data_IF_310179851904
#
_entry.id   IF_310179851904
#
_cell.length_a   1.000
_cell.length_b   1.000
_cell.length_c   1.000
_cell.angle_alpha   90.00
_cell.angle_beta   90.00
_cell.angle_gamma   90.00
#
_symmetry.space_group_name_H-M   'P 1'
#
loop_
_entity.id
_entity.type
_entity.pdbx_description
1 polymer ?
#
# COMPACT_ATOMS: atom_id res chain seq x y z
N UNK A 1 -21.45 -14.42 13.34
CA UNK A 1 -20.32 -13.52 12.97
C UNK A 1 -19.25 -13.81 14.15
N UNK A 2 -17.90 -14.72 13.58
CA UNK A 2 -16.97 -14.69 14.67
C UNK A 2 -16.22 -13.24 14.56
N UNK A 3 -16.16 -12.97 16.19
CA UNK A 3 -15.81 -11.49 16.32
C UNK A 3 -14.28 -11.34 15.78
N UNK A 4 -13.69 -12.26 16.01
CA UNK A 4 -12.18 -12.86 15.61
C UNK A 4 -12.21 -12.30 13.95
N UNK A 5 -12.85 -12.61 13.39
CA UNK A 5 -12.70 -12.62 11.82
C UNK A 5 -13.22 -11.04 11.93
N UNK A 6 -14.12 -10.24 12.18
CA UNK A 6 -14.61 -8.90 11.89
C UNK A 6 -13.38 -8.16 11.87
N UNK A 7 -12.42 -8.14 13.69
CA UNK A 7 -11.21 -7.95 13.76
C UNK A 7 -10.02 -7.98 12.51
N UNK A 8 -10.25 -9.27 12.57
CA UNK A 8 -9.08 -9.19 10.87
C UNK A 8 -9.36 -8.82 10.27
N UNK A 9 -10.50 -8.72 9.81
CA UNK A 9 -10.63 -7.94 8.38
C UNK A 9 -10.44 -6.43 8.12
N UNK A 10 -10.55 -5.76 9.35
CA UNK A 10 -10.44 -4.32 10.09
C UNK A 10 -8.80 -4.57 9.61
N UNK A 11 -8.14 -5.18 10.13
CA UNK A 11 -6.73 -5.16 10.57
C UNK A 11 -6.58 -5.27 9.29
N UNK A 12 -6.71 -6.35 8.68
CA UNK A 12 -6.38 -6.66 6.55
C UNK A 12 -6.20 -5.47 6.40
N UNK A 13 -7.87 -5.10 6.20
CA UNK A 13 -7.69 -3.37 5.70
C UNK A 13 -6.98 -2.17 5.70
N UNK A 14 -6.78 -1.97 7.06
CA UNK A 14 -5.69 -1.29 7.41
C UNK A 14 -4.37 -1.55 6.77
N UNK A 15 -4.08 -2.75 6.84
CA UNK A 15 -2.57 -3.18 5.92
C UNK A 15 -2.59 -2.81 4.29
N UNK A 16 -3.88 -3.01 4.16
CA UNK A 16 -3.49 -2.77 2.35
C UNK A 16 -3.84 -1.09 2.40
N UNK A 17 -4.14 -0.45 3.07
CA UNK A 17 -3.89 0.89 3.28
C UNK A 17 -2.98 1.18 3.16
N UNK A 18 -1.87 0.78 3.78
CA UNK A 18 -0.30 1.50 4.44
C UNK A 18 0.03 0.62 3.17
N UNK A 19 0.15 -0.57 2.51
CA UNK A 19 0.28 -1.04 1.92
C UNK A 19 0.60 -0.10 0.23
N UNK A 20 -0.56 0.42 0.01
CA UNK A 20 -1.08 1.85 -0.70
C UNK A 20 0.19 2.88 -0.58
N UNK A 21 0.06 3.09 0.65
CA UNK A 21 0.74 4.08 0.74
C UNK A 21 2.46 4.13 0.31
N UNK A 22 2.65 2.66 0.82
CA UNK A 22 4.24 2.34 1.20
C UNK A 22 4.43 2.53 -0.66
N UNK A 23 3.28 1.95 -1.54
CA UNK A 23 4.12 1.95 -3.44
C UNK A 23 3.51 3.42 -3.86
N UNK A 24 2.85 4.03 -3.35
CA UNK A 24 2.88 5.63 -3.68
C UNK A 24 4.34 6.21 -2.99
N UNK A 25 5.18 6.51 -2.02
CA UNK A 25 6.36 6.64 -1.75
C UNK A 25 7.13 6.15 -2.88
N UNK A 26 7.35 4.53 -2.75
CA UNK A 26 8.03 4.28 -3.72
C UNK A 26 8.61 4.57 -5.08
N UNK A 27 6.88 4.93 -5.70
CA UNK A 27 7.02 5.25 -6.97
C UNK A 27 7.00 6.71 -7.43
N UNK A 28 7.30 7.82 -6.06
CA UNK A 28 7.29 8.52 -6.08
C UNK A 28 6.12 9.06 -7.26
N UNK A 29 4.86 8.92 -6.47
CA UNK A 29 3.57 9.26 -7.17
C UNK A 29 3.41 11.11 -6.67
N UNK A 30 2.96 11.59 -7.26
CA UNK A 30 3.31 13.09 -6.97
C UNK A 30 1.95 13.59 -5.95
N UNK A 31 2.82 14.26 -4.82
CA UNK A 31 1.85 14.92 -4.20
C UNK A 31 0.91 15.82 -4.49
N UNK A 32 0.71 16.23 -5.66
CA UNK A 32 -0.31 17.35 -5.85
C UNK A 32 -1.56 16.50 -6.00
N UNK A 33 -1.98 15.06 -6.45
CA UNK A 33 -2.86 14.23 -6.15
C UNK A 33 -3.83 14.42 -4.62
N UNK A 34 -4.70 14.83 -4.79
CA UNK A 34 -5.41 14.93 -3.23
C UNK A 34 -5.91 13.53 -2.33
N UNK A 35 -5.48 12.30 -3.29
CA UNK A 35 -5.72 11.03 -2.71
C UNK A 35 -4.19 11.05 -1.97
N UNK A 36 -3.34 10.94 -2.75
CA UNK A 36 -1.83 10.80 -2.42
C UNK A 36 -1.41 12.00 -0.75
N UNK A 37 -2.39 13.05 -1.22
CA UNK A 37 -1.73 14.04 0.16
C UNK A 37 -3.04 13.57 1.52
N UNK A 38 -4.31 13.43 1.32
CA UNK A 38 -4.72 12.80 2.23
C UNK A 38 -4.71 11.55 2.95
N UNK A 39 -3.86 10.63 1.86
CA UNK A 39 -3.07 9.42 2.92
C UNK A 39 -1.94 9.69 3.55
N UNK A 40 -0.92 10.45 2.98
CA UNK A 40 -0.11 11.37 4.09
C UNK A 40 -0.24 11.94 5.26
N UNK A 41 -1.54 12.55 4.52
CA UNK A 41 -1.75 13.32 6.36
C UNK A 41 -2.39 12.62 7.39
N UNK A 42 -3.07 10.76 6.66
CA UNK A 42 -3.65 10.02 7.37
C UNK A 42 -2.80 9.40 8.06
N UNK A 43 -2.15 8.73 7.60
CA UNK A 43 -1.00 7.64 7.58
C UNK A 43 0.28 8.38 8.46
N UNK A 44 0.79 9.38 8.20
CA UNK A 44 2.39 9.61 8.98
C UNK A 44 2.12 10.12 10.30
N UNK A 45 1.22 11.04 10.86
CA UNK A 45 1.22 10.21 12.75
C UNK A 45 0.86 9.17 12.93
N UNK A 46 0.67 7.86 12.28
CA UNK A 46 0.90 6.68 12.82
C UNK A 46 2.30 5.74 12.74
N UNK A 47 2.91 6.74 11.35
CA UNK A 47 4.40 5.82 10.88
C UNK A 47 5.58 6.58 11.80
N UNK A 48 5.46 7.98 12.45
CA UNK A 48 6.39 9.22 13.35
C UNK A 48 7.12 8.32 14.43
N UNK A 49 6.28 7.19 15.44
CA UNK A 49 6.98 6.42 16.42
C UNK A 49 8.68 5.18 15.62
N UNK A 50 7.27 5.26 14.74
CA UNK A 50 8.55 3.82 13.24
C UNK A 50 9.35 4.94 12.84
N UNK A 51 9.37 5.67 12.69
CA UNK A 51 10.44 6.27 11.72
C UNK A 51 11.30 6.82 12.89
N UNK A 52 11.41 7.27 13.99
CA UNK A 52 12.54 7.01 14.90
C UNK A 52 13.59 6.27 15.39
N UNK A 53 13.15 5.03 14.79
CA UNK A 53 13.32 3.43 14.84
C UNK A 53 14.10 3.25 13.64
N UNK A 54 13.51 3.46 12.77
CA UNK A 54 13.92 3.01 11.28
C UNK A 54 13.63 4.11 10.03
N UNK A 55 14.86 4.62 10.01
CA UNK A 55 14.92 5.92 8.88
C UNK A 55 14.62 4.83 7.44
N UNK A 56 13.82 6.17 6.77
CA UNK A 56 13.53 6.10 5.53
C UNK A 56 15.31 5.74 4.46
N UNK A 57 15.40 4.87 3.67
CA UNK A 57 16.60 4.74 3.17
C UNK A 57 15.91 4.42 1.50
N UNK A 58 16.89 5.66 0.85
CA UNK A 58 16.96 5.84 -0.62
C UNK A 58 15.08 6.47 -0.74
N UNK A 59 14.39 5.80 -1.56
CA UNK A 59 12.76 5.38 -1.47
C UNK A 59 11.72 4.50 -0.99
N UNK A 60 12.74 3.49 -0.27
CA UNK A 60 12.24 2.64 0.77
C UNK A 60 11.82 3.28 1.65
N UNK A 61 10.68 3.20 2.60
CA UNK A 61 9.86 3.79 3.75
C UNK A 61 9.80 2.48 4.44
N UNK A 62 11.44 1.73 5.09
CA UNK A 62 11.52 0.92 6.38
C UNK A 62 10.18 0.73 7.18
N UNK A 63 10.13 2.11 7.64
CA UNK A 63 9.33 2.53 8.67
C UNK A 63 7.47 1.73 8.37
N UNK A 64 7.27 2.08 7.13
CA UNK A 64 5.53 1.84 6.51
C UNK A 64 5.57 -0.32 6.34
N UNK A 65 7.20 -0.13 5.88
CA UNK A 65 6.72 -1.54 5.40
C UNK A 65 7.04 -2.76 7.19
N UNK A 66 7.52 -1.81 8.10
CA UNK A 66 7.88 -2.93 9.23
C UNK A 66 6.31 -2.43 10.24
N UNK A 67 5.79 -1.07 9.44
CA UNK A 67 4.45 -0.99 10.15
C UNK A 67 3.17 -1.95 9.57
N UNK A 68 3.43 -2.65 8.05
CA UNK A 68 2.64 -3.51 7.10
C UNK A 68 2.93 -4.77 7.98
N UNK A 69 3.87 -5.06 8.13
CA UNK A 69 4.44 -6.53 8.66
C UNK A 69 3.70 -6.91 9.88
N UNK A 70 3.77 -5.44 10.53
CA UNK A 70 3.21 -5.79 12.41
C UNK A 70 1.50 -6.04 12.63
N UNK A 71 1.18 -5.07 11.38
CA UNK A 71 -0.36 -5.24 11.51
C UNK A 71 -0.95 -6.47 10.80
N UNK A 72 0.02 -7.25 10.16
CA UNK A 72 -0.31 -8.41 9.64
C UNK A 72 -0.30 -9.51 9.89
N UNK A 73 1.05 -9.61 11.21
CA UNK A 73 1.32 -10.44 12.21
C UNK A 73 0.05 -10.53 13.46
N UNK A 74 -0.17 -9.12 13.84
CA UNK A 74 -1.17 -9.13 14.75
C UNK A 74 -2.46 -9.78 14.12
N UNK A 75 -3.03 -9.20 13.00
CA UNK A 75 -4.14 -10.04 12.12
C UNK A 75 -3.78 -11.45 12.06
N UNK A 76 -3.18 -12.05 11.93
CA UNK A 76 -2.88 -13.51 11.97
C UNK A 76 -2.84 -14.18 13.29
N UNK A 77 -2.17 -13.31 14.62
CA UNK A 77 -2.32 -13.81 15.54
C UNK A 77 -3.60 -13.67 16.44
N UNK A 78 -4.92 -12.43 15.92
CA UNK A 78 -6.07 -12.78 16.37
C UNK A 78 -6.51 -13.71 15.63
N UNK A 79 -6.54 -13.87 14.10
CA UNK A 79 -7.29 -15.64 13.80
C UNK A 79 -6.87 -16.45 14.38
N UNK A 80 -5.75 -16.53 14.20
CA UNK A 80 -5.29 -18.10 14.87
C UNK A 80 -5.92 -18.24 16.52
N UNK A 81 -5.87 -16.81 17.42
CA UNK A 81 -6.98 -17.25 18.79
C UNK A 81 -8.19 -18.00 18.90
N UNK A 82 -8.45 -18.03 17.47
CA UNK A 82 -10.42 -18.78 17.40
C UNK A 82 -9.90 -19.97 16.85
N UNK A 83 -8.76 -20.81 16.49
CA UNK A 83 -8.29 -21.70 15.89
C UNK A 83 -7.44 -22.64 16.98
N UNK A 84 -7.63 -24.27 16.68
CA UNK A 84 -6.88 -25.15 17.87
C UNK A 84 -5.54 -25.47 17.09
N UNK A 85 -4.78 -24.41 15.96
CA UNK A 85 -3.71 -24.66 15.24
C UNK A 85 -3.01 -24.10 16.33
N UNK A 86 -1.37 -24.82 16.58
CA UNK A 86 -0.34 -24.02 17.52
C UNK A 86 0.88 -24.25 16.04
N UNK A 87 1.24 -22.70 16.38
CA UNK A 87 2.17 -22.32 15.33
C UNK A 87 3.50 -21.67 16.11
N UNK A 88 4.43 -22.53 16.12
CA UNK A 88 6.14 -22.10 16.44
C UNK A 88 6.18 -20.47 15.94
N UNK A 89 6.88 -19.87 17.04
CA UNK A 89 7.31 -18.04 16.34
C UNK A 89 7.85 -17.91 15.09
N UNK A 90 8.97 -19.07 14.79
CA UNK A 90 9.46 -18.99 13.47
C UNK A 90 8.30 -19.25 12.41
N UNK A 91 7.21 -20.30 12.88
CA UNK A 91 6.51 -20.60 11.28
C UNK A 91 5.74 -19.43 11.46
N UNK A 92 4.99 -18.72 12.10
CA UNK A 92 4.25 -17.63 12.27
C UNK A 92 4.70 -16.43 11.75
N UNK A 93 6.50 -16.21 12.21
CA UNK A 93 7.32 -15.18 10.95
C UNK A 93 7.13 -15.54 9.65
N UNK A 94 7.17 -16.75 9.64
CA UNK A 94 7.69 -17.05 7.79
C UNK A 94 6.02 -16.88 7.33
N UNK A 95 4.79 -16.88 8.27
CA UNK A 95 3.61 -16.88 7.12
C UNK A 95 3.05 -15.19 7.25
N UNK A 96 3.92 -14.62 8.00
CA UNK A 96 3.40 -13.52 7.98
C UNK A 96 4.03 -12.71 6.68
N UNK A 97 5.47 -13.12 7.19
CA UNK A 97 5.62 -12.95 5.52
C UNK A 97 5.36 -13.06 3.91
N UNK A 98 5.36 -14.19 4.03
CA UNK A 98 4.37 -14.58 2.54
C UNK A 98 3.43 -14.16 2.38
N UNK A 99 2.32 -13.70 3.63
CA UNK A 99 1.21 -12.92 3.43
C UNK A 99 1.53 -11.62 2.74
N UNK A 100 2.84 -11.15 3.53
CA UNK A 100 2.67 -9.95 3.14
C UNK A 100 3.68 -9.62 1.58
N UNK A 101 4.30 -10.28 0.91
CA UNK A 101 4.40 -10.98 -0.06
C UNK A 101 3.10 -11.15 -0.94
N UNK A 102 2.66 -11.77 -0.70
CA UNK A 102 1.05 -11.93 -1.89
C UNK A 102 0.58 -10.83 -1.45
N UNK A 103 0.11 -9.94 -0.52
CA UNK A 103 -0.72 -9.17 -0.07
C UNK A 103 0.57 -7.90 -1.47
N UNK A 104 1.34 -7.37 -1.27
CA UNK A 104 2.20 -7.02 -2.55
C UNK A 104 1.75 -7.29 -4.30
N UNK A 105 2.08 -8.43 -3.79
CA UNK A 105 1.15 -9.14 -5.44
C UNK A 105 0.26 -8.84 -6.13
N UNK A 106 -0.63 -9.10 -5.19
CA UNK A 106 -1.85 -8.47 -5.28
C UNK A 106 -2.28 -6.99 -5.59
N UNK A 107 -1.46 -6.17 -4.66
CA UNK A 107 -1.69 -5.20 -5.18
C UNK A 107 -1.10 -4.54 -6.50
N UNK A 108 0.10 -5.31 -6.63
CA UNK A 108 0.51 -4.53 -8.06
C UNK A 108 -0.57 -5.10 -9.62
N UNK A 109 -0.76 -6.14 -8.97
CA UNK A 109 -1.93 -7.15 -10.10
C UNK A 109 -2.87 -6.59 -10.35
N UNK A 110 -3.82 -5.79 -9.24
CA UNK A 110 -5.05 -5.15 -9.13
C UNK A 110 -4.19 -3.51 -9.82
N UNK A 111 -3.45 -3.02 -9.54
CA UNK A 111 -2.71 -1.36 -9.97
C UNK A 111 -2.59 -1.52 -11.78
N UNK A 112 -1.96 -2.67 -11.85
CA UNK A 112 -2.06 -2.77 -13.21
C UNK A 112 -3.12 -3.22 -14.19
N UNK A 113 -3.61 -3.87 -13.44
CA UNK A 113 -5.43 -3.79 -14.24
C UNK A 113 -6.31 -2.67 -13.87
N UNK A 114 -6.04 -1.97 -13.17
CA UNK A 114 -6.58 -0.48 -13.13
C UNK A 114 -6.29 0.08 -14.22
N UNK A 115 -4.78 -0.03 -14.20
CA UNK A 115 -4.23 0.75 -15.46
C UNK A 115 -4.56 0.73 -16.65
N UNK A 116 -4.88 -0.57 -16.79
CA UNK A 116 -4.97 -1.09 -18.29
C UNK A 116 -6.09 -0.85 -18.43
N UNK A 117 -7.46 -1.16 -18.10
CA UNK A 117 -8.75 -0.59 -18.25
C UNK A 117 -8.73 1.27 -17.96
N UNK A 118 -8.31 1.52 -17.33
CA UNK A 118 -8.08 3.13 -16.94
C UNK A 118 -7.60 3.80 -18.84
N UNK A 119 -6.74 3.13 -19.47
CA UNK A 119 -5.98 3.76 -20.65
C UNK A 119 -6.87 3.08 -21.67
N UNK A 120 -8.05 2.01 -21.44
CA UNK A 120 -8.99 2.31 -22.88
C UNK A 120 -10.58 2.74 -22.53
N UNK A 121 -11.13 3.26 -20.96
CA UNK A 121 -11.68 3.92 -20.46
C UNK A 121 -11.63 5.31 -20.92
N UNK A 122 -10.71 6.09 -20.72
CA UNK A 122 -10.31 7.16 -20.69
C UNK A 122 -8.77 7.67 -21.79
N UNK A 123 -9.21 7.58 -22.83
CA UNK A 123 -8.09 7.80 -24.11
C UNK A 123 -7.43 9.11 -23.91
N UNK A 124 -6.14 9.46 -23.81
CA UNK A 124 -4.99 9.97 -23.60
C UNK A 124 -6.04 11.78 -24.47
N UNK A 125 -6.77 11.26 -25.32
CA UNK A 125 -7.77 12.52 -26.72
C UNK A 125 -7.92 13.69 -24.95
N UNK A 126 -9.08 12.80 -24.18
CA UNK A 126 -10.12 12.87 -23.36
C UNK A 126 -9.49 13.58 -22.07
N UNK A 127 -8.06 13.22 -21.85
CA UNK A 127 -7.59 13.43 -20.75
C UNK A 127 -6.64 14.72 -20.90
N UNK A 128 -7.06 15.82 -19.74
CA UNK A 128 -6.59 17.65 -20.23
C UNK A 128 -5.06 17.24 -19.39
N UNK A 129 -4.93 16.52 -18.50
CA UNK A 129 -3.44 16.37 -18.41
C UNK A 129 -2.48 15.49 -19.39
N UNK A 130 -3.08 14.44 -19.56
CA UNK A 130 -2.05 13.75 -21.00
C UNK A 130 -1.78 14.93 -22.29
N UNK A 131 -3.22 15.50 -22.43
CA UNK A 131 -3.08 16.55 -23.87
C UNK A 131 -2.21 17.64 -23.19
N UNK A 132 -2.06 18.35 -22.31
CA UNK A 132 -0.92 19.07 -22.16
C UNK A 132 -0.01 18.74 -21.73
N UNK A 133 0.61 16.95 -21.70
CA UNK A 133 1.80 16.79 -21.78
C UNK A 133 2.09 16.56 -22.80
N UNK A 134 1.59 16.10 -24.21
CA UNK A 134 1.55 16.29 -25.14
C UNK A 134 2.27 17.60 -26.41
N UNK A 135 1.15 18.54 -25.87
CA UNK A 135 1.06 19.69 -26.70
C UNK A 135 2.65 20.41 -25.64
N UNK A 136 2.80 20.48 -24.87
CA UNK A 136 3.97 21.09 -24.35
C UNK A 136 5.44 20.92 -25.05
N UNK A 137 5.73 19.98 -25.77
CA UNK A 137 7.15 19.95 -26.68
C UNK A 137 6.83 20.47 -28.01
N UNK A 138 5.46 20.90 -27.93
CA UNK A 138 5.11 21.31 -29.55
C UNK A 138 4.79 22.32 -29.75
N UNK A 139 4.80 23.58 -28.35
CA UNK A 139 4.98 24.50 -28.39
C UNK A 139 6.35 25.43 -28.31
N UNK A 140 6.93 25.01 -27.71
CA UNK A 140 8.84 25.34 -27.65
C UNK A 140 9.27 25.95 -28.81
N UNK A 141 8.83 25.08 -30.15
CA UNK A 141 9.96 25.60 -30.37
C UNK A 141 9.27 26.85 -31.73
N UNK A 142 7.99 27.10 -31.17
CA UNK A 142 7.26 28.25 -31.93
C UNK A 142 7.56 29.88 -31.20
#
# INVERSE_FOLDING_TARGET
MNPNFVIYTFINLISILLSVYFFFRLFEVNFNNIIVRRSYSIIEPFLKPFRFILPVVYRLDLSCLAMVFFFKALGFYIFLTGSEVEFSLGEAFGWTAISVLLMFSQILRYGLFVSIIGSWAFPASNNPVSYTHLTLPTRLPV
#
